data_IF_280298316041
#
_entry.id   IF_280298316041
#
_cell.length_a   1.000
_cell.length_b   1.000
_cell.length_c   1.000
_cell.angle_alpha   90.00
_cell.angle_beta   90.00
_cell.angle_gamma   90.00
#
_symmetry.space_group_name_H-M   'P 1'
#
loop_
_entity.id
_entity.type
_entity.pdbx_description
1 polymer ?
#
# COMPACT_ATOMS: atom_id res chain seq x y z
N UNK A 1 1.13 -12.77 -23.50
CA UNK A 1 0.85 -11.40 -23.22
C UNK A 1 -0.28 -12.06 -21.67
N UNK A 2 0.38 -11.43 -20.66
CA UNK A 2 0.13 -12.27 -19.32
C UNK A 2 -1.13 -11.52 -18.99
N UNK A 3 -2.52 -12.26 -19.12
CA UNK A 3 -3.75 -12.13 -18.57
C UNK A 3 -4.10 -11.93 -17.36
N UNK A 4 -4.60 -11.12 -17.15
CA UNK A 4 -4.91 -10.87 -15.39
C UNK A 4 -6.77 -11.16 -15.05
N UNK A 5 -7.20 -12.18 -14.36
CA UNK A 5 -8.46 -12.17 -13.81
C UNK A 5 -9.11 -11.90 -12.70
N UNK A 6 -9.61 -10.87 -12.37
CA UNK A 6 -10.46 -9.85 -11.24
C UNK A 6 -11.15 -11.57 -10.30
N UNK A 7 -10.29 -11.17 -8.95
CA UNK A 7 -11.17 -11.86 -7.46
C UNK A 7 -11.89 -11.35 -6.81
N UNK A 8 -12.82 -11.35 -6.58
CA UNK A 8 -13.56 -10.42 -5.33
C UNK A 8 -14.13 -9.07 -5.94
N UNK A 9 -14.88 -9.01 -5.26
CA UNK A 9 -15.51 -7.78 -5.03
C UNK A 9 -15.22 -6.11 -4.03
N UNK A 10 -14.65 -5.69 -4.65
CA UNK A 10 -13.74 -4.51 -3.56
C UNK A 10 -14.24 -3.54 -4.19
N UNK A 11 -14.17 -2.27 -3.27
CA UNK A 11 -14.63 -0.72 -3.67
C UNK A 11 -13.34 0.14 -3.87
N UNK A 12 -12.61 0.34 -2.99
CA UNK A 12 -11.22 0.95 -3.41
C UNK A 12 -9.65 0.26 -3.79
N UNK A 13 -10.00 -0.67 -3.77
CA UNK A 13 -8.90 -1.77 -4.77
C UNK A 13 -9.77 -2.79 -6.03
N UNK A 14 -8.45 -2.94 -6.83
CA UNK A 14 -8.68 -4.34 -7.72
C UNK A 14 -7.39 -5.70 -7.14
N UNK A 15 -7.94 -6.83 -6.96
CA UNK A 15 -7.10 -7.66 -6.74
C UNK A 15 -7.73 -8.42 -7.87
N UNK A 16 -6.34 -9.05 -8.74
CA UNK A 16 -6.34 -10.09 -9.82
C UNK A 16 -5.34 -11.00 -9.37
N UNK A 17 -5.85 -12.09 -10.74
CA UNK A 17 -4.38 -13.39 -10.23
C UNK A 17 -3.90 -13.36 -12.09
N UNK A 18 -2.99 -14.19 -12.21
CA UNK A 18 -2.67 -14.73 -13.14
C UNK A 18 -2.26 -16.18 -13.31
N UNK A 19 -2.42 -16.97 -14.49
CA UNK A 19 -2.51 -18.40 -14.78
C UNK A 19 -0.70 -18.73 -14.05
N UNK A 20 -0.08 -17.86 -14.18
CA UNK A 20 1.34 -17.94 -14.28
C UNK A 20 2.13 -17.90 -12.63
N UNK A 21 0.87 -17.54 -11.82
CA UNK A 21 1.12 -17.67 -9.96
C UNK A 21 1.10 -15.85 -9.47
N UNK A 22 1.20 -14.74 -10.36
CA UNK A 22 1.10 -13.17 -9.77
C UNK A 22 -0.43 -13.21 -9.46
N UNK A 23 -0.56 -12.56 -8.15
CA UNK A 23 -0.99 -11.56 -7.33
C UNK A 23 -0.70 -10.26 -7.94
N UNK A 24 -2.29 -9.49 -8.09
CA UNK A 24 -1.82 -7.98 -8.33
C UNK A 24 -2.53 -7.39 -7.07
N UNK A 25 -2.65 -6.50 -6.26
CA UNK A 25 -3.36 -5.56 -5.27
C UNK A 25 -2.80 -4.37 -5.72
N UNK A 26 -4.19 -3.21 -6.64
CA UNK A 26 -4.13 -1.92 -6.98
C UNK A 26 -5.20 -1.26 -6.19
N UNK A 27 -4.47 -0.64 -5.65
CA UNK A 27 -5.02 0.97 -5.14
C UNK A 27 -5.58 1.69 -6.04
N UNK A 28 -7.17 1.45 -6.02
CA UNK A 28 -7.84 2.16 -7.23
C UNK A 28 -8.67 3.75 -6.60
N UNK A 29 -8.20 4.86 -6.29
CA UNK A 29 -8.42 5.67 -6.05
C UNK A 29 -7.83 7.13 -6.49
N UNK A 30 -7.41 6.96 -7.46
CA UNK A 30 -6.66 8.00 -8.68
C UNK A 30 -7.11 9.32 -8.09
N UNK A 31 -8.25 9.77 -7.75
CA UNK A 31 -9.09 11.18 -7.86
C UNK A 31 -8.47 11.76 -6.79
N UNK A 32 -7.59 11.01 -5.39
CA UNK A 32 -7.31 11.13 -4.09
C UNK A 32 -5.45 10.93 -4.63
N UNK A 33 -5.20 10.45 -5.28
CA UNK A 33 -3.66 9.62 -5.78
C UNK A 33 -3.24 8.56 -4.91
N UNK A 34 -4.41 7.97 -5.24
CA UNK A 34 -3.97 6.73 -4.66
C UNK A 34 -4.50 6.56 -2.73
N UNK A 35 -4.89 7.68 -2.15
CA UNK A 35 -4.29 7.84 -1.18
C UNK A 35 -5.70 6.55 0.27
N UNK A 36 -4.80 6.07 1.08
CA UNK A 36 -6.03 5.18 2.00
C UNK A 36 -6.53 5.51 2.80
N UNK A 37 -7.59 5.18 2.69
CA UNK A 37 -8.75 5.26 4.33
C UNK A 37 -9.11 4.15 4.94
N UNK A 38 -9.51 3.68 5.65
CA UNK A 38 -9.86 2.55 6.56
C UNK A 38 -10.67 1.45 5.55
N UNK A 39 -11.00 1.80 4.30
CA UNK A 39 -12.04 0.60 4.05
C UNK A 39 -10.37 -0.04 3.11
N UNK A 40 -10.18 1.54 2.41
CA UNK A 40 -9.18 0.15 1.68
C UNK A 40 -7.96 -0.39 2.20
N UNK A 41 -7.39 -0.01 3.61
CA UNK A 41 -6.74 -1.10 4.29
C UNK A 41 -7.03 -1.98 4.54
N UNK A 42 -8.39 -2.48 4.90
CA UNK A 42 -9.46 -3.11 5.30
C UNK A 42 -9.19 -4.51 3.82
N UNK A 43 -9.61 -3.70 2.64
CA UNK A 43 -9.76 -4.42 1.73
C UNK A 43 -8.26 -5.26 1.46
N UNK A 44 -7.10 -4.43 0.96
CA UNK A 44 -6.01 -4.92 0.84
C UNK A 44 -5.67 -5.65 1.79
N UNK A 45 -5.55 -6.02 3.07
CA UNK A 45 -5.68 -6.76 3.98
C UNK A 45 -6.02 -8.15 3.72
N UNK A 46 -7.62 -7.73 3.54
CA UNK A 46 -8.56 -9.28 2.92
C UNK A 46 -7.48 -10.12 1.16
N UNK A 47 -7.20 -8.90 0.57
CA UNK A 47 -6.54 -9.39 -0.97
C UNK A 47 -4.88 -10.20 -0.84
N UNK A 48 -4.45 -9.59 0.22
CA UNK A 48 -3.35 -10.27 0.07
C UNK A 48 -3.55 -11.53 1.77
N UNK A 49 -4.83 -11.49 2.45
CA UNK A 49 -4.47 -12.53 3.01
C UNK A 49 -4.87 -13.68 1.47
N UNK A 50 -5.91 -13.70 0.63
CA UNK A 50 -6.67 -14.66 0.06
C UNK A 50 -5.61 -14.67 -1.00
N UNK A 51 -4.15 -13.65 -1.49
CA UNK A 51 -3.02 -14.43 -2.36
C UNK A 51 -2.22 -15.24 -1.33
N UNK A 52 -1.94 -14.63 0.12
CA UNK A 52 -1.56 -15.83 1.22
C UNK A 52 -1.88 -17.41 1.08
N UNK A 53 -3.01 -17.01 1.37
CA UNK A 53 -3.84 -18.90 1.01
C UNK A 53 -3.92 -19.62 -0.30
N UNK A 54 -3.87 -18.78 -1.40
CA UNK A 54 -3.79 -19.52 -2.49
C UNK A 54 -2.66 -19.81 -2.89
N UNK A 55 -2.70 -21.07 -2.83
CA UNK A 55 -1.14 -22.11 -3.71
C UNK A 55 -0.82 -22.23 -5.04
N UNK A 56 -1.86 -21.42 -5.50
CA UNK A 56 -1.38 -21.36 -7.32
C UNK A 56 -0.65 -20.04 -6.96
N UNK A 57 -0.77 -18.91 -6.39
CA UNK A 57 0.06 -17.67 -6.43
C UNK A 57 1.63 -17.49 -5.48
N UNK A 58 2.48 -17.50 -6.51
CA UNK A 58 3.81 -17.41 -6.08
C UNK A 58 4.29 -15.83 -5.91
N UNK A 59 3.93 -14.81 -6.03
CA UNK A 59 4.01 -13.48 -6.21
C UNK A 59 3.11 -12.88 -5.55
N UNK A 60 3.45 -11.64 -5.07
CA UNK A 60 2.48 -10.47 -4.88
C UNK A 60 2.99 -8.98 -5.59
N UNK A 61 1.83 -8.19 -6.40
CA UNK A 61 2.69 -7.17 -6.96
C UNK A 61 1.81 -6.00 -6.10
N UNK A 62 2.17 -5.27 -5.39
CA UNK A 62 1.10 -3.96 -5.02
C UNK A 62 1.45 -2.74 -5.57
N UNK A 63 0.36 -2.03 -6.17
CA UNK A 63 1.08 -1.08 -6.75
C UNK A 63 -0.52 0.17 -6.46
N UNK A 64 -0.36 1.16 -6.80
CA UNK A 64 -1.38 2.32 -7.59
C UNK A 64 -2.15 2.15 -8.86
N UNK A 65 -3.46 2.66 -8.71
CA UNK A 65 -3.75 3.12 -10.70
C UNK A 65 -3.30 4.54 -10.82
N UNK A 66 -2.63 3.88 -12.21
CA UNK A 66 -2.42 5.09 -13.24
C UNK A 66 -1.22 5.12 -12.80
N UNK A 67 -0.37 6.72 -13.15
CA UNK A 67 0.70 6.91 -13.04
C UNK A 67 1.57 7.75 -12.73
N UNK A 68 0.30 8.45 -11.88
CA UNK A 68 0.81 10.44 -10.92
C UNK A 68 0.95 9.62 -9.44
N UNK A 69 0.64 8.49 -8.79
CA UNK A 69 0.70 8.39 -7.79
C UNK A 69 0.55 6.65 -7.12
N UNK A 70 1.67 5.85 -6.97
CA UNK A 70 1.41 4.50 -6.03
C UNK A 70 0.85 4.75 -4.71
N UNK A 71 1.09 5.54 -4.29
CA UNK A 71 0.18 5.95 -3.02
C UNK A 71 0.42 7.45 -2.27
N UNK A 72 -0.34 8.31 -1.84
CA UNK A 72 0.01 9.70 -1.00
C UNK A 72 -0.16 9.54 0.62
N UNK A 73 -0.37 8.23 1.00
CA UNK A 73 -0.43 7.64 2.81
C UNK A 73 -1.72 7.74 2.56
N UNK A 74 -2.15 8.25 4.11
CA UNK A 74 -3.84 8.32 4.43
C UNK A 74 -4.18 9.18 4.01
N UNK A 75 -5.46 9.22 3.53
CA UNK A 75 -6.69 10.14 2.83
C UNK A 75 -6.69 11.35 4.16
N UNK A 76 -6.30 12.40 3.88
CA UNK A 76 -6.69 13.37 5.06
C UNK A 76 -8.27 14.08 4.99
N UNK A 77 -8.64 14.29 4.07
CA UNK A 77 -10.03 14.55 4.35
C UNK A 77 -11.00 13.39 4.76
N UNK A 78 -10.59 12.56 5.25
CA UNK A 78 -11.13 11.67 6.23
C UNK A 78 -10.99 10.86 7.40
N UNK A 79 -9.85 12.06 7.82
CA UNK A 79 -9.58 12.23 9.12
C UNK A 79 -10.00 13.26 9.59
N UNK A 80 -10.46 12.43 10.56
CA UNK A 80 -11.46 14.34 11.70
C UNK A 80 -10.81 14.30 12.69
N UNK A 81 -11.21 15.07 13.85
CA UNK A 81 -10.42 15.18 14.80
C UNK A 81 -10.16 14.25 15.75
N UNK A 82 -11.15 13.19 15.89
CA UNK A 82 -11.02 11.66 16.22
C UNK A 82 -10.31 10.76 15.93
N UNK A 83 -9.55 11.09 14.77
CA UNK A 83 -8.53 10.08 13.77
C UNK A 83 -9.83 9.76 12.69
N UNK A 84 -9.17 8.44 11.80
CA UNK A 84 -9.94 8.14 11.01
C UNK A 84 -11.33 7.26 11.60
N UNK A 85 -12.22 7.39 10.41
CA UNK A 85 -13.10 6.93 10.26
C UNK A 85 -14.00 6.94 8.98
N UNK A 86 -14.86 5.76 8.30
CA UNK A 86 -15.57 6.18 7.04
C UNK A 86 -16.58 6.29 7.41
N UNK A 87 -17.58 5.86 6.38
CA UNK A 87 -19.43 6.02 6.41
C UNK A 87 -19.47 4.40 6.44
N UNK A 88 -19.05 3.38 6.55
CA UNK A 88 -19.20 2.05 6.68
C UNK A 88 -19.18 1.98 8.17
N UNK A 89 -18.91 2.69 9.09
CA UNK A 89 -18.39 2.68 10.84
C UNK A 89 -17.11 1.71 10.69
N UNK A 90 -16.16 1.96 10.11
CA UNK A 90 -14.76 1.57 10.21
C UNK A 90 -14.33 2.61 11.31
N UNK A 91 -13.81 2.19 12.40
CA UNK A 91 -12.73 3.03 13.22
C UNK A 91 -11.64 3.12 13.22
N UNK A 92 -10.27 4.00 12.77
CA UNK A 92 -9.24 3.61 12.84
C UNK A 92 -8.56 3.00 11.26
N UNK A 93 -7.09 3.85 11.02
CA UNK A 93 -7.26 2.90 10.03
C UNK A 93 -6.10 1.84 10.06
N UNK A 94 -6.08 1.10 10.87
CA UNK A 94 -5.46 0.08 10.75
C UNK A 94 -4.20 -0.48 10.18
N UNK A 95 -3.76 0.28 9.70
CA UNK A 95 -2.27 0.39 8.36
C UNK A 95 -1.02 -0.22 9.07
N UNK A 96 -0.75 -0.26 10.32
CA UNK A 96 0.19 -1.34 11.02
C UNK A 96 0.12 -2.64 11.07
N UNK A 97 -1.34 -2.88 10.95
CA UNK A 97 -1.62 -4.69 10.94
C UNK A 97 -1.37 -4.85 9.54
N UNK A 98 -1.68 -4.45 8.77
CA UNK A 98 -1.25 -4.43 6.79
C UNK A 98 -0.30 -4.30 6.99
N UNK A 99 0.85 -3.35 7.30
CA UNK A 99 2.08 -3.07 7.18
C UNK A 99 2.96 -4.27 8.01
N UNK A 100 2.50 -5.00 9.56
CA UNK A 100 3.00 -6.03 9.63
C UNK A 100 2.44 -7.19 8.61
N UNK A 101 1.32 -7.84 8.05
CA UNK A 101 1.14 -8.57 6.77
C UNK A 101 1.99 -8.57 6.02
N UNK A 102 2.55 -7.82 5.21
CA UNK A 102 3.31 -7.64 3.92
C UNK A 102 4.18 -8.20 4.72
N UNK A 103 5.12 -7.52 6.00
CA UNK A 103 6.11 -8.37 6.24
C UNK A 103 6.53 -9.43 6.67
N UNK A 104 5.62 -10.30 7.21
CA UNK A 104 5.42 -11.82 7.50
C UNK A 104 4.20 -12.37 6.16
N UNK A 105 4.09 -11.84 5.13
CA UNK A 105 3.68 -12.88 4.29
C UNK A 105 4.78 -13.55 3.93
N UNK A 106 4.50 -14.74 3.91
CA UNK A 106 5.00 -15.60 3.55
C UNK A 106 5.89 -16.06 1.61
N UNK A 107 5.07 -15.41 1.22
CA UNK A 107 5.22 -14.79 -0.57
C UNK A 107 6.48 -13.51 -0.63
N UNK A 108 6.87 -13.61 -1.81
CA UNK A 108 7.34 -12.10 -1.84
C UNK A 108 6.12 -10.99 -2.27
N UNK A 109 6.71 -10.09 -1.67
CA UNK A 109 5.46 -8.84 -1.77
C UNK A 109 6.45 -8.05 -2.41
N UNK A 110 6.07 -7.68 -3.92
CA UNK A 110 6.82 -6.49 -4.42
C UNK A 110 5.60 -4.97 -5.20
N UNK A 111 6.89 -4.26 -4.61
CA UNK A 111 5.85 -2.82 -4.63
C UNK A 111 6.14 -2.45 -6.59
N UNK A 112 5.05 -1.75 -7.01
CA UNK A 112 5.38 -1.26 -8.49
C UNK A 112 5.26 -0.32 -8.16
N UNK A 113 6.00 0.96 -8.15
CA UNK A 113 5.64 2.54 -7.99
C UNK A 113 5.92 3.15 -9.63
N UNK A 114 4.65 3.93 -9.30
CA UNK A 114 4.67 5.10 -10.35
C UNK A 114 4.23 6.33 -9.92
N UNK A 115 4.83 7.47 -9.92
CA UNK A 115 4.50 8.68 -9.24
C UNK A 115 4.79 8.88 -8.03
N UNK A 116 4.11 9.61 -7.18
CA UNK A 116 4.25 9.52 -5.47
C UNK A 116 4.36 8.65 -5.01
N UNK A 117 5.23 8.47 -3.89
CA UNK A 117 4.45 7.28 -2.92
C UNK A 117 5.58 8.28 -1.78
N UNK A 118 4.18 8.45 -0.77
CA UNK A 118 4.20 9.60 0.22
C UNK A 118 3.71 9.61 1.20
N UNK A 119 4.24 9.50 2.38
CA UNK A 119 4.26 9.11 4.00
C UNK A 119 3.47 7.55 4.30
N UNK A 120 3.11 7.23 4.46
CA UNK A 120 2.04 6.01 4.69
C UNK A 120 2.05 5.05 3.03
N UNK A 121 2.08 5.68 2.40
CA UNK A 121 2.64 5.02 0.62
C UNK A 121 3.82 4.85 0.78
N UNK A 122 4.92 5.78 0.99
CA UNK A 122 6.20 5.76 1.23
C UNK A 122 7.05 4.35 1.98
N UNK A 123 6.28 4.46 2.95
CA UNK A 123 6.22 3.13 4.19
C UNK A 123 5.61 1.85 3.45
N UNK A 124 5.05 1.60 2.72
CA UNK A 124 4.22 0.50 2.21
C UNK A 124 5.37 -0.11 1.66
N UNK A 125 5.65 0.59 0.18
CA UNK A 125 6.96 0.35 -0.59
C UNK A 125 8.15 -0.25 -0.05
N UNK A 126 8.50 0.60 1.17
CA UNK A 126 9.38 0.17 1.86
C UNK A 126 9.59 -1.45 2.73
N UNK A 127 8.58 -1.30 2.54
CA UNK A 127 7.92 -2.86 3.84
C UNK A 127 8.25 -4.10 2.95
N UNK A 128 7.74 -4.03 1.67
CA UNK A 128 7.89 -4.95 0.16
C UNK A 128 9.11 -5.60 0.58
N UNK A 129 9.24 -6.38 -0.24
CA UNK A 129 10.47 -7.38 -0.17
C UNK A 129 11.48 -6.57 -1.55
N UNK A 130 10.96 -6.07 -2.43
CA UNK A 130 11.21 -5.39 -3.75
C UNK A 130 10.46 -4.31 -3.90
N UNK A 131 11.12 -3.24 -4.85
CA UNK A 131 10.82 -2.11 -5.45
C UNK A 131 11.15 -2.08 -6.61
N UNK A 132 10.17 -2.35 -7.53
CA UNK A 132 10.33 -1.52 -9.04
C UNK A 132 9.69 -0.18 -8.83
N UNK A 133 10.82 1.01 -9.95
CA UNK A 133 9.99 2.06 -10.04
C UNK A 133 10.12 2.48 -11.26
N UNK A 134 9.16 3.29 -11.71
CA UNK A 134 9.49 4.18 -12.77
C UNK A 134 10.07 5.53 -12.80
N UNK A 135 11.11 5.77 -14.10
CA UNK A 135 11.64 7.25 -13.91
C UNK A 135 11.14 8.14 -13.22
N UNK A 136 9.54 8.48 -13.42
CA UNK A 136 9.10 9.59 -12.47
C UNK A 136 8.74 9.41 -11.33
N UNK A 137 9.06 8.27 -10.46
CA UNK A 137 8.77 8.08 -9.09
C UNK A 137 9.65 9.18 -8.27
N UNK A 138 8.36 9.88 -6.98
CA UNK A 138 8.73 10.63 -6.25
C UNK A 138 8.78 10.34 -4.65
N UNK A 139 9.19 9.46 -4.39
CA UNK A 139 9.34 9.35 -2.73
C UNK A 139 9.77 10.42 -1.41
N UNK A 140 9.10 9.72 -0.10
CA UNK A 140 9.32 11.26 0.62
C UNK A 140 8.50 11.09 1.86
N UNK A 141 9.14 10.89 3.39
CA UNK A 141 7.82 11.58 4.35
C UNK A 141 7.75 12.65 4.29
N UNK A 142 6.23 13.05 4.83
CA UNK A 142 5.87 14.69 4.36
C UNK A 142 4.92 14.86 6.06
N UNK A 143 5.26 13.94 6.87
CA UNK A 143 4.86 13.92 8.54
C UNK A 143 4.76 15.44 8.63
N UNK A 144 6.41 15.67 9.24
CA UNK A 144 6.55 17.00 9.83
C UNK A 144 5.45 17.92 9.22
N UNK A 145 5.66 18.21 8.24
CA UNK A 145 4.82 19.15 6.65
C UNK A 145 3.00 19.11 7.20
N UNK A 146 2.48 18.23 7.59
CA UNK A 146 1.46 18.12 8.03
C UNK A 146 1.22 17.74 9.76
N UNK A 147 2.20 18.00 10.57
CA UNK A 147 2.15 17.66 12.05
C UNK A 147 1.22 16.45 12.22
N UNK A 148 2.14 15.51 11.30
CA UNK A 148 2.23 13.92 11.71
C UNK A 148 3.73 13.63 12.00
N UNK A 149 3.34 12.36 12.78
CA UNK A 149 4.30 11.55 13.51
C UNK A 149 4.16 10.09 12.29
N UNK A 150 5.07 9.42 11.92
CA UNK A 150 5.27 7.95 11.36
C UNK A 150 5.19 7.33 12.60
N UNK A 151 4.10 6.67 13.29
CA UNK A 151 3.71 5.44 14.47
C UNK A 151 4.20 4.07 13.98
N UNK A 152 4.23 4.30 12.10
CA UNK A 152 4.69 3.00 12.17
C UNK A 152 6.22 2.70 11.62
N UNK A 153 6.45 1.45 10.70
CA UNK A 153 7.28 1.00 10.51
C UNK A 153 8.55 2.02 10.03
N UNK A 154 7.97 3.16 9.17
CA UNK A 154 8.72 4.29 8.35
C UNK A 154 9.86 4.45 8.87
N UNK A 155 9.51 5.36 10.38
CA UNK A 155 10.97 6.24 11.01
C UNK A 155 11.73 4.73 11.00
N UNK A 156 11.84 4.23 11.92
CA UNK A 156 12.93 2.89 11.94
C UNK A 156 13.38 2.21 10.99
N UNK A 157 12.96 1.66 9.79
CA UNK A 157 12.62 0.82 8.72
C UNK A 157 13.57 2.15 7.26
N UNK A 158 13.24 3.06 7.22
CA UNK A 158 14.29 3.74 5.99
C UNK A 158 15.48 4.13 6.46
N UNK A 159 15.87 4.41 7.91
CA UNK A 159 17.09 4.80 8.57
C UNK A 159 18.17 2.98 7.75
N UNK A 160 18.15 1.96 7.73
CA UNK A 160 18.16 1.39 8.16
C UNK A 160 18.70 0.59 6.42
N UNK A 161 17.85 0.91 5.84
CA UNK A 161 17.80 0.42 4.29
C UNK A 161 18.37 1.45 3.64
N UNK A 162 18.62 2.93 3.89
CA UNK A 162 19.47 3.86 3.15
C UNK A 162 20.65 4.47 3.81
N UNK A 163 20.83 4.24 5.48
CA UNK A 163 21.43 5.24 6.23
C UNK A 163 20.99 6.18 7.02
N UNK A 164 21.11 6.44 8.32
CA UNK A 164 21.02 7.33 8.90
C UNK A 164 20.70 8.71 8.15
N UNK A 165 21.77 9.30 7.50
CA UNK A 165 22.12 10.28 6.76
C UNK A 165 21.08 11.07 5.85
N UNK A 166 20.68 9.93 5.07
CA UNK A 166 19.79 9.88 4.05
C UNK A 166 18.06 9.84 4.04
N UNK A 167 18.32 9.72 5.71
CA UNK A 167 17.04 8.88 5.92
C UNK A 167 16.35 10.39 6.79
#
# INVERSE_FOLDING_TARGET
MTVYTPQGEFTDICYETTGDGIARITICRPEVRNAFRPRTVIEMREALQMARMDGSVGVVILRGEGELAFCSGGDQKVRGDDGYGDEDGHTGLHVLDFQREIRTCPKPVIASVAGYAIGGGHVLHMLCDLTICSDNARFGQTGPKVGSFDGGWGASYMARIIGQKRA
#
